data_IF_705889337151
#
_entry.id   IF_705889337151
#
_cell.length_a   1.000
_cell.length_b   1.000
_cell.length_c   1.000
_cell.angle_alpha   90.00
_cell.angle_beta   90.00
_cell.angle_gamma   90.00
#
_symmetry.space_group_name_H-M   'P 1'
#
loop_
_entity.id
_entity.type
_entity.pdbx_description
1 polymer ?
#
# COMPACT_ATOMS: atom_id res chain seq x y z
N UNK A 1 -23.02 -15.26 39.38
CA UNK A 1 -22.54 -14.76 40.31
C UNK A 1 -21.15 -14.62 41.42
N UNK A 2 -19.91 -13.64 40.60
CA UNK A 2 -19.39 -12.84 40.57
C UNK A 2 -18.13 -13.27 39.50
N UNK A 3 -17.75 -12.64 38.76
CA UNK A 3 -16.80 -11.73 38.68
C UNK A 3 -17.29 -10.77 36.99
N UNK A 4 -18.06 -9.94 36.44
CA UNK A 4 -17.59 -8.90 35.78
C UNK A 4 -18.70 -7.59 36.27
N UNK A 5 -17.85 -7.11 36.98
CA UNK A 5 -17.80 -5.35 37.50
C UNK A 5 -17.65 -4.78 36.08
N UNK A 6 -18.27 -3.65 35.88
CA UNK A 6 -18.30 -2.89 35.01
C UNK A 6 -17.05 -2.45 34.81
N UNK A 7 -15.95 -2.91 34.80
CA UNK A 7 -15.12 -1.77 34.67
C UNK A 7 -14.42 -1.21 33.17
N UNK A 8 -14.79 0.22 33.45
CA UNK A 8 -14.54 1.46 32.33
C UNK A 8 -13.59 0.44 31.79
N UNK A 9 -13.79 0.42 30.19
CA UNK A 9 -13.02 0.32 29.08
C UNK A 9 -11.99 1.28 28.19
N UNK A 10 -10.87 1.19 29.07
CA UNK A 10 -9.60 2.05 28.52
C UNK A 10 -9.04 1.42 27.26
N UNK A 11 -8.51 2.21 26.47
CA UNK A 11 -7.68 1.59 25.54
C UNK A 11 -6.45 1.70 26.07
N UNK A 12 -5.55 0.56 25.91
CA UNK A 12 -4.09 0.76 26.54
C UNK A 12 -3.21 -0.09 25.47
N UNK A 13 -1.84 -0.01 25.11
CA UNK A 13 -0.91 -1.06 24.01
C UNK A 13 -1.45 -2.26 24.32
N UNK A 14 -1.74 -3.13 25.05
CA UNK A 14 -2.21 -4.64 26.00
C UNK A 14 -3.45 -4.45 24.80
N UNK A 15 -4.42 -3.65 24.65
CA UNK A 15 -5.45 -3.88 23.66
C UNK A 15 -5.80 -3.57 22.51
N UNK A 16 -4.52 -3.11 21.84
CA UNK A 16 -4.21 -2.65 20.41
C UNK A 16 -3.51 -3.91 20.08
N UNK A 17 -2.50 -4.48 21.15
CA UNK A 17 -2.22 -5.80 20.35
C UNK A 17 -2.90 -6.94 20.62
N UNK A 18 -4.06 -7.02 21.47
CA UNK A 18 -5.05 -8.12 21.14
C UNK A 18 -5.90 -8.42 20.29
N UNK A 19 -6.20 -6.58 19.79
CA UNK A 19 -7.39 -6.29 18.54
C UNK A 19 -6.37 -6.92 17.41
N UNK A 20 -5.14 -6.54 17.74
CA UNK A 20 -4.19 -6.86 16.12
C UNK A 20 -4.02 -8.33 16.25
N UNK A 21 -3.62 -8.89 17.42
CA UNK A 21 -3.76 -10.55 17.32
C UNK A 21 -5.16 -11.40 16.56
N UNK A 22 -6.41 -10.60 17.68
CA UNK A 22 -8.05 -11.11 16.77
C UNK A 22 -8.01 -11.05 15.26
N UNK A 23 -7.56 -10.11 14.90
CA UNK A 23 -7.74 -9.69 13.44
C UNK A 23 -6.72 -10.76 12.49
N UNK A 24 -5.35 -10.55 13.18
CA UNK A 24 -4.71 -11.57 12.45
C UNK A 24 -5.02 -13.24 12.51
N UNK A 25 -5.70 -13.73 13.73
CA UNK A 25 -5.74 -15.22 13.53
C UNK A 25 -7.49 -15.06 12.70
N UNK A 26 -8.16 -14.40 12.55
CA UNK A 26 -8.96 -14.26 11.34
C UNK A 26 -9.02 -14.17 9.93
N UNK A 27 -7.70 -13.44 10.13
CA UNK A 27 -7.00 -13.67 8.50
C UNK A 27 -6.32 -14.93 7.74
N UNK A 28 -5.67 -15.54 9.40
CA UNK A 28 -5.20 -16.75 8.74
C UNK A 28 -5.93 -17.96 8.03
N UNK A 29 -7.04 -17.75 9.10
CA UNK A 29 -8.31 -18.59 9.18
C UNK A 29 -9.00 -18.60 7.82
N UNK A 30 -8.99 -17.36 7.09
CA UNK A 30 -9.72 -17.15 5.90
C UNK A 30 -8.14 -17.44 4.89
N UNK A 31 -7.18 -17.17 4.80
CA UNK A 31 -6.02 -17.46 4.38
C UNK A 31 -5.88 -19.45 4.47
N UNK A 32 -6.22 -19.68 5.14
CA UNK A 32 -6.33 -21.43 5.19
C UNK A 32 -7.61 -22.07 4.51
N UNK A 33 -8.84 -21.34 5.00
CA UNK A 33 -9.94 -21.59 4.13
C UNK A 33 -9.77 -21.55 2.14
N UNK A 34 -8.91 -20.34 1.79
CA UNK A 34 -8.13 -20.00 0.50
C UNK A 34 -7.57 -21.34 -0.10
N UNK A 35 -6.65 -21.74 0.80
CA UNK A 35 -5.71 -22.78 0.44
C UNK A 35 -6.34 -24.25 0.18
N UNK A 36 -7.32 -24.49 1.37
CA UNK A 36 -8.13 -25.88 1.20
C UNK A 36 -9.06 -26.01 0.19
N UNK A 37 -9.85 -24.67 -0.07
CA UNK A 37 -10.94 -24.38 -1.31
C UNK A 37 -10.20 -24.74 -2.45
N UNK A 38 -8.77 -24.01 -3.01
CA UNK A 38 -7.81 -24.64 -3.41
C UNK A 38 -7.17 -25.89 -4.00
N UNK A 39 -6.89 -26.41 -2.65
CA UNK A 39 -6.49 -27.51 -2.57
C UNK A 39 -7.68 -29.10 -3.34
N UNK A 40 -8.80 -28.22 -2.35
CA UNK A 40 -10.09 -29.27 -3.42
C UNK A 40 -10.16 -29.14 -4.35
N UNK A 41 -10.24 -28.31 -5.04
CA UNK A 41 -10.13 -28.30 -7.04
C UNK A 41 -9.16 -28.97 -7.22
N UNK A 42 -8.00 -28.59 -7.02
CA UNK A 42 -7.04 -29.77 -7.79
C UNK A 42 -7.03 -30.89 -7.19
N UNK A 43 -8.06 -31.48 -6.25
CA UNK A 43 -7.53 -32.96 -6.21
C UNK A 43 -8.81 -33.44 -6.88
N UNK A 44 -10.27 -32.54 -7.59
CA UNK A 44 -11.55 -33.00 -8.49
C UNK A 44 -10.58 -32.80 -9.52
N UNK A 45 -9.60 -31.50 -9.80
CA UNK A 45 -9.59 -31.92 -11.57
C UNK A 45 -8.80 -32.65 -11.83
N UNK A 46 -7.71 -33.57 -10.50
CA UNK A 46 -6.81 -34.71 -10.73
C UNK A 46 -5.17 -33.79 -10.83
N UNK A 47 -5.14 -33.08 -10.14
CA UNK A 47 -4.04 -32.32 -10.03
C UNK A 47 -3.03 -32.48 -8.61
N UNK A 48 -1.77 -32.71 -9.37
CA UNK A 48 -0.74 -32.87 -7.77
C UNK A 48 -0.84 -31.72 -7.17
N UNK A 49 -1.58 -32.06 -5.87
CA UNK A 49 -1.27 -30.67 -5.21
C UNK A 49 0.22 -29.94 -4.87
N UNK A 50 0.51 -28.77 -4.97
CA UNK A 50 1.63 -28.21 -4.89
C UNK A 50 2.49 -28.70 -3.41
N UNK A 51 3.04 -28.57 -3.09
CA UNK A 51 3.84 -29.42 -1.48
C UNK A 51 4.37 -28.12 -0.65
N UNK A 52 4.08 -26.81 -1.57
CA UNK A 52 4.24 -25.50 -0.96
C UNK A 52 5.29 -25.40 0.37
N UNK A 53 6.68 -25.98 0.30
CA UNK A 53 7.46 -25.38 1.20
C UNK A 53 7.17 -23.55 2.05
N UNK A 54 7.38 -24.45 3.05
CA UNK A 54 7.10 -23.43 4.14
C UNK A 54 7.67 -21.47 3.75
N UNK A 55 6.81 -20.70 4.18
CA UNK A 55 7.19 -19.47 3.68
C UNK A 55 8.72 -19.52 4.26
N UNK A 56 9.75 -19.45 3.20
CA UNK A 56 10.83 -18.96 3.38
C UNK A 56 10.92 -17.62 3.47
N UNK A 57 10.71 -17.30 4.77
CA UNK A 57 11.75 -15.67 4.84
C UNK A 57 13.00 -16.49 4.32
N UNK A 58 13.20 -15.90 2.98
CA UNK A 58 14.63 -15.61 2.32
C UNK A 58 15.33 -14.65 2.55
N UNK A 59 16.38 -15.00 3.88
CA UNK A 59 17.25 -14.51 4.29
C UNK A 59 18.16 -13.64 3.14
N UNK A 60 18.10 -12.15 3.16
CA UNK A 60 18.89 -11.61 2.06
C UNK A 60 20.43 -11.90 1.95
N UNK A 61 20.77 -12.56 1.22
CA UNK A 61 22.03 -12.62 0.28
C UNK A 61 22.54 -14.16 0.13
N UNK A 62 21.57 -15.22 0.08
CA UNK A 62 22.75 -16.36 -0.47
C UNK A 62 22.08 -17.54 -1.25
N UNK A 63 20.54 -17.70 -1.87
CA UNK A 63 20.14 -18.22 -2.69
C UNK A 63 19.24 -17.45 -4.46
N UNK A 64 19.22 -18.03 -4.98
CA UNK A 64 18.57 -17.31 -6.32
C UNK A 64 16.79 -16.88 -5.32
N UNK A 65 16.14 -16.46 -5.68
CA UNK A 65 14.87 -16.37 -5.47
C UNK A 65 14.17 -16.49 -6.49
N UNK A 66 13.17 -17.42 -5.97
CA UNK A 66 12.46 -18.29 -7.00
C UNK A 66 10.86 -17.95 -6.67
N UNK A 67 10.34 -17.67 -7.77
CA UNK A 67 8.52 -18.01 -7.78
C UNK A 67 7.74 -19.23 -7.59
N UNK A 68 6.99 -19.40 -6.72
CA UNK A 68 6.32 -20.60 -6.65
C UNK A 68 5.97 -21.58 -7.87
N UNK A 69 6.80 -21.77 -8.48
CA UNK A 69 6.17 -22.69 -9.58
C UNK A 69 5.40 -23.71 -9.47
N UNK A 70 5.38 -24.69 -8.35
CA UNK A 70 4.27 -25.45 -8.26
C UNK A 70 3.06 -25.40 -7.99
N UNK A 71 2.98 -24.06 -7.27
CA UNK A 71 1.33 -23.46 -7.64
C UNK A 71 1.40 -22.68 -8.71
N UNK A 72 2.28 -22.11 -9.48
CA UNK A 72 2.12 -21.59 -10.98
C UNK A 72 1.87 -22.67 -11.71
N UNK A 73 1.99 -23.80 -11.20
CA UNK A 73 1.96 -25.13 -12.08
C UNK A 73 0.43 -25.34 -12.13
N UNK A 74 0.18 -25.87 -10.88
CA UNK A 74 -0.98 -26.32 -10.29
C UNK A 74 -2.34 -25.34 -10.73
N UNK A 75 -1.61 -24.40 -10.58
CA UNK A 75 -2.62 -22.98 -11.17
C UNK A 75 -2.68 -22.82 -12.67
N UNK A 76 -2.03 -23.22 -13.54
CA UNK A 76 -2.14 -23.33 -14.77
C UNK A 76 -3.06 -24.40 -15.32
N UNK A 77 -2.82 -25.84 -14.45
CA UNK A 77 -2.92 -27.23 -15.22
C UNK A 77 -4.77 -26.94 -14.69
N UNK A 78 -5.18 -26.43 -13.75
CA UNK A 78 -6.81 -25.83 -13.16
C UNK A 78 -7.13 -25.33 -14.18
N UNK A 79 -6.64 -24.25 -14.49
CA UNK A 79 -7.77 -22.91 -15.44
C UNK A 79 -7.79 -24.00 -17.06
N UNK A 80 -6.33 -24.75 -17.45
CA UNK A 80 -6.57 -25.82 -18.47
C UNK A 80 -7.62 -26.58 -18.59
N UNK A 81 -7.63 -27.35 -17.49
CA UNK A 81 -8.73 -28.35 -17.36
C UNK A 81 -9.94 -27.92 -17.25
N UNK A 82 -10.35 -26.72 -16.64
CA UNK A 82 -11.81 -26.02 -15.98
C UNK A 82 -11.85 -25.03 -16.83
N UNK A 83 -10.79 -24.92 -18.17
CA UNK A 83 -11.37 -23.71 -19.15
C UNK A 83 -11.15 -22.81 -18.50
N UNK A 84 -11.35 -21.88 -17.28
CA UNK A 84 -11.34 -21.00 -16.40
C UNK A 84 -11.18 -19.68 -17.19
N UNK A 85 -12.44 -19.03 -17.16
CA UNK A 85 -11.90 -17.51 -17.38
C UNK A 85 -10.71 -16.77 -16.47
N UNK A 86 -10.09 -15.76 -16.78
CA UNK A 86 -9.62 -14.75 -15.53
C UNK A 86 -10.14 -14.39 -14.46
N UNK A 87 -11.32 -13.74 -14.54
CA UNK A 87 -12.43 -13.52 -13.82
C UNK A 87 -12.64 -14.70 -12.45
N UNK A 88 -12.93 -15.92 -13.44
CA UNK A 88 -13.32 -17.10 -12.47
C UNK A 88 -12.41 -17.46 -11.88
N UNK A 89 -10.93 -17.44 -12.29
CA UNK A 89 -10.06 -18.05 -11.61
C UNK A 89 -9.21 -17.01 -10.43
N UNK A 90 -9.23 -15.66 -10.00
CA UNK A 90 -9.01 -14.19 -9.69
C UNK A 90 -10.03 -14.63 -8.84
N UNK A 91 -10.90 -14.74 -8.71
CA UNK A 91 -12.27 -15.30 -7.56
C UNK A 91 -11.76 -16.67 -6.88
N UNK A 92 -11.09 -17.61 -7.56
CA UNK A 92 -11.22 -18.26 -6.62
C UNK A 92 -9.53 -18.37 -5.83
N UNK A 93 -8.72 -17.68 -7.25
CA UNK A 93 -7.62 -17.15 -6.48
C UNK A 93 -7.89 -16.28 -4.56
N UNK A 94 -8.56 -16.01 -4.78
CA UNK A 94 -9.15 -15.03 -3.08
C UNK A 94 -10.31 -15.59 -2.73
N UNK A 95 -10.78 -16.87 -2.96
CA UNK A 95 -11.93 -17.39 -1.88
C UNK A 95 -13.40 -16.40 -1.93
N UNK A 96 -13.39 -15.54 -3.56
CA UNK A 96 -15.01 -15.08 -3.46
C UNK A 96 -15.67 -16.04 -3.76
N UNK A 97 -16.34 -16.14 -2.54
CA UNK A 97 -18.37 -16.71 -2.52
C UNK A 97 -19.52 -16.14 -2.75
N UNK A 98 -20.10 -16.46 -2.87
CA UNK A 98 -21.98 -16.56 -2.82
C UNK A 98 -22.11 -15.73 -1.47
N UNK A 99 -21.56 -15.64 -0.57
CA UNK A 99 -21.68 -15.84 0.86
C UNK A 99 -20.84 -14.28 1.27
N UNK A 100 -19.35 -14.27 0.84
CA UNK A 100 -18.30 -13.48 0.93
C UNK A 100 -17.40 -12.89 -0.48
N UNK A 101 -18.16 -12.30 -1.04
CA UNK A 101 -17.87 -11.60 -2.28
C UNK A 101 -16.32 -10.90 -1.95
N UNK A 102 -16.38 -10.47 -0.82
CA UNK A 102 -15.37 -9.40 -0.51
C UNK A 102 -13.37 -10.05 -1.21
N UNK A 103 -12.78 -9.26 -1.81
CA UNK A 103 -11.50 -10.00 -2.05
C UNK A 103 -10.37 -9.13 -1.61
N UNK A 104 -10.32 -8.60 -0.42
CA UNK A 104 -9.54 -8.76 0.69
C UNK A 104 -10.56 -9.06 1.79
N UNK A 105 -9.99 -10.60 2.34
CA UNK A 105 -10.47 -10.95 3.81
C UNK A 105 -10.49 -10.08 4.98
N UNK A 106 -9.29 -9.82 5.22
CA UNK A 106 -8.87 -8.57 6.14
C UNK A 106 -9.99 -7.85 6.91
N UNK A 107 -10.79 -7.23 5.13
CA UNK A 107 -11.34 -6.35 5.51
C UNK A 107 -13.40 -6.10 5.88
N UNK A 108 -13.55 -5.90 7.21
CA UNK A 108 -14.80 -5.76 6.88
C UNK A 108 -16.31 -4.42 6.89
N UNK A 109 -16.76 -5.22 6.20
CA UNK A 109 -17.90 -4.25 5.53
C UNK A 109 -18.39 -3.58 6.22
N UNK A 110 -19.17 -3.91 7.51
CA UNK A 110 -20.07 -3.10 8.80
C UNK A 110 -19.16 -2.48 9.71
N UNK A 111 -17.86 -2.84 9.79
CA UNK A 111 -16.83 -2.43 10.75
C UNK A 111 -16.38 -0.63 10.18
N UNK A 112 -16.15 -0.87 8.77
CA UNK A 112 -15.70 0.13 8.11
C UNK A 112 -17.25 1.10 7.82
N UNK A 113 -17.98 0.37 7.16
CA UNK A 113 -19.67 1.29 7.89
C UNK A 113 -19.81 2.20 9.05
N UNK A 114 -19.69 1.68 10.14
CA UNK A 114 -19.93 2.35 11.18
C UNK A 114 -18.65 3.11 11.62
N UNK A 115 -17.16 3.01 11.35
CA UNK A 115 -16.01 4.10 11.61
C UNK A 115 -15.76 5.49 10.84
N UNK A 116 -16.20 4.76 9.33
CA UNK A 116 -16.25 5.55 8.24
C UNK A 116 -17.49 6.64 8.29
N UNK A 117 -18.31 6.86 9.33
CA UNK A 117 -19.70 7.89 9.31
C UNK A 117 -19.06 9.09 9.38
N UNK A 118 -19.34 9.68 8.47
CA UNK A 118 -19.13 11.44 8.32
C UNK A 118 -17.87 11.51 7.47
N UNK A 119 -17.37 10.77 6.98
CA UNK A 119 -16.35 10.74 5.56
C UNK A 119 -16.88 10.95 4.61
N UNK A 120 -16.38 11.87 3.63
CA UNK A 120 -16.53 11.92 2.74
C UNK A 120 -16.46 11.25 1.35
N UNK A 121 -15.37 9.78 1.35
CA UNK A 121 -15.43 8.89 0.50
C UNK A 121 -15.63 7.38 1.21
N UNK A 122 -16.79 7.89 2.01
CA UNK A 122 -17.40 6.77 2.39
C UNK A 122 -18.11 5.74 1.73
N UNK A 123 -18.46 6.16 0.61
CA UNK A 123 -19.72 5.22 -0.43
C UNK A 123 -18.20 4.53 -1.49
N UNK A 124 -17.12 5.02 -1.77
CA UNK A 124 -15.93 4.63 -2.80
C UNK A 124 -15.36 3.37 -1.70
N UNK A 125 -15.04 3.99 -0.43
CA UNK A 125 -14.80 3.10 0.37
C UNK A 125 -15.40 1.99 0.69
N UNK A 126 -16.51 1.86 0.71
CA UNK A 126 -17.61 0.60 1.08
C UNK A 126 -17.52 -0.40 -0.03
N UNK A 127 -17.54 0.41 -1.08
CA UNK A 127 -17.70 -0.47 -2.80
C UNK A 127 -16.51 -1.13 -2.72
N UNK A 128 -15.58 -0.59 -2.52
CA UNK A 128 -14.13 -1.15 -2.70
C UNK A 128 -13.73 -2.14 -1.79
N UNK A 129 -14.24 -2.02 -0.34
CA UNK A 129 -14.22 -2.82 0.41
C UNK A 129 -15.44 -4.34 0.22
N UNK A 130 -15.98 -3.94 -0.62
CA UNK A 130 -17.06 -5.66 -1.14
C UNK A 130 -16.45 -5.75 -2.14
N UNK A 131 -16.02 -4.75 -3.34
CA UNK A 131 -16.37 -5.52 -4.63
C UNK A 131 -14.95 -5.51 -4.62
N UNK A 132 -13.66 -4.83 -4.03
CA UNK A 132 -12.44 -4.03 -4.62
C UNK A 132 -12.74 -3.18 -5.69
N UNK A 133 -11.78 -2.15 -6.03
CA UNK A 133 -11.45 -0.92 -6.98
C UNK A 133 -12.16 -1.37 -8.10
N UNK A 134 -13.03 -0.96 -8.87
CA UNK A 134 -13.51 -0.73 -10.23
C UNK A 134 -13.25 0.27 -11.20
N UNK A 135 -13.02 0.14 -11.95
CA UNK A 135 -12.62 1.57 -12.68
C UNK A 135 -13.19 1.33 -14.56
N UNK A 136 -13.39 2.03 -15.09
CA UNK A 136 -13.51 1.87 -16.48
C UNK A 136 -12.39 2.55 -17.36
N UNK A 137 -11.70 1.48 -17.79
CA UNK A 137 -11.10 2.54 -19.40
C UNK A 137 -12.08 2.77 -20.25
N UNK A 138 -11.02 4.02 -21.28
CA UNK A 138 -12.31 4.69 -22.04
C UNK A 138 -11.38 4.26 -23.58
N UNK A 139 -10.92 3.82 -23.90
CA UNK A 139 -10.42 2.76 -24.74
C UNK A 139 -10.75 1.37 -24.29
N UNK A 140 -11.57 0.25 -25.36
CA UNK A 140 -11.29 -0.71 -25.11
C UNK A 140 -10.06 -1.08 -25.09
N UNK A 141 -9.48 -2.36 -23.91
CA UNK A 141 -8.44 -3.15 -23.79
C UNK A 141 -8.19 -3.59 -24.85
N UNK A 142 -9.27 -4.05 -25.27
CA UNK A 142 -9.23 -5.32 -26.19
C UNK A 142 -8.73 -4.73 -27.53
N UNK A 143 -8.75 -3.82 -27.44
CA UNK A 143 -8.20 -2.81 -29.19
C UNK A 143 -6.72 -2.13 -29.06
N UNK A 144 -6.23 -3.29 -28.02
CA UNK A 144 -4.62 -3.16 -27.90
C UNK A 144 -3.84 -4.65 -28.19
N UNK A 145 -4.31 -4.91 -29.41
CA UNK A 145 -3.54 -6.14 -29.61
C UNK A 145 -1.75 -5.61 -30.12
N UNK A 146 -0.68 -5.20 -29.18
CA UNK A 146 0.36 -5.42 -29.22
C UNK A 146 1.25 -6.54 -29.16
N UNK A 147 2.20 -6.59 -29.57
CA UNK A 147 3.84 -7.33 -29.22
C UNK A 147 3.47 -7.10 -27.70
N UNK A 148 3.70 -8.67 -27.05
CA UNK A 148 3.84 -7.97 -25.52
C UNK A 148 5.53 -7.76 -25.38
N UNK A 149 5.54 -6.55 -24.57
CA UNK A 149 6.98 -5.51 -24.18
C UNK A 149 7.65 -6.79 -23.64
N UNK A 150 9.02 -6.12 -24.14
CA UNK A 150 9.87 -6.87 -22.94
C UNK A 150 10.12 -6.21 -21.92
N UNK A 151 10.35 -7.24 -20.77
CA UNK A 151 10.92 -5.58 -19.71
C UNK A 151 11.70 -5.24 -19.91
N UNK A 152 12.13 -3.97 -18.85
CA UNK A 152 13.09 -3.00 -18.99
C UNK A 152 14.31 -3.41 -18.84
N UNK A 153 15.24 -3.27 -18.91
CA UNK A 153 16.75 -3.68 -18.52
C UNK A 153 17.28 -3.79 -17.41
N UNK A 154 16.87 -2.45 -16.45
CA UNK A 154 16.74 -2.75 -15.16
C UNK A 154 16.26 -4.00 -14.78
N UNK A 155 14.54 -4.37 -14.96
CA UNK A 155 13.80 -5.30 -14.18
C UNK A 155 14.94 -6.91 -14.55
N UNK A 156 15.39 -6.98 -16.12
CA UNK A 156 15.93 -8.34 -16.20
C UNK A 156 17.80 -8.02 -15.97
N UNK A 157 18.29 -6.98 -15.85
CA UNK A 157 19.27 -7.07 -14.38
C UNK A 157 19.03 -6.93 -13.45
N UNK A 158 18.14 -7.21 -12.48
CA UNK A 158 17.56 -7.31 -11.23
C UNK A 158 16.60 -8.43 -11.28
N UNK A 159 16.68 -9.30 -12.21
CA UNK A 159 15.85 -10.30 -12.23
C UNK A 159 15.20 -11.25 -10.76
N UNK A 160 16.32 -11.54 -10.01
CA UNK A 160 16.26 -12.04 -8.57
C UNK A 160 15.28 -10.92 -7.53
N UNK A 161 15.85 -9.30 -7.44
CA UNK A 161 14.64 -8.66 -7.11
C UNK A 161 13.12 -8.81 -7.49
N UNK A 162 13.14 -8.55 -8.76
CA UNK A 162 11.88 -9.19 -9.36
C UNK A 162 10.78 -10.57 -8.92
N UNK A 163 11.90 -11.73 -8.80
CA UNK A 163 11.13 -12.71 -8.63
C UNK A 163 11.31 -12.41 -7.07
N UNK A 164 11.97 -12.12 -6.29
CA UNK A 164 11.22 -11.97 -5.16
C UNK A 164 10.05 -11.38 -4.67
N UNK A 165 10.02 -10.00 -5.35
CA UNK A 165 8.59 -9.12 -5.27
C UNK A 165 7.82 -9.92 -5.82
N UNK A 166 7.54 -10.72 -6.68
CA UNK A 166 6.62 -11.78 -7.13
C UNK A 166 6.51 -12.57 -6.04
N UNK A 167 7.52 -13.74 -5.77
CA UNK A 167 7.27 -14.43 -4.62
C UNK A 167 6.44 -14.01 -3.61
N UNK A 168 6.74 -12.59 -2.54
CA UNK A 168 6.16 -11.97 -1.47
C UNK A 168 4.70 -11.69 -1.89
N UNK A 169 4.66 -11.27 -3.14
CA UNK A 169 2.90 -11.09 -3.68
C UNK A 169 2.36 -11.71 -4.09
N UNK A 170 2.58 -13.14 -4.55
CA UNK A 170 2.21 -15.02 -4.49
C UNK A 170 1.71 -15.23 -3.00
N UNK A 171 2.61 -15.15 -2.47
CA UNK A 171 2.63 -15.74 -1.09
C UNK A 171 1.30 -14.38 0.12
N UNK A 172 1.13 -13.16 -0.54
CA UNK A 172 0.36 -12.41 -0.37
C UNK A 172 -1.10 -12.26 -0.72
N UNK A 173 -1.09 -13.30 -2.17
CA UNK A 173 -2.34 -13.10 -2.27
C UNK A 173 -2.72 -12.20 -3.73
N UNK A 174 -1.21 -11.10 -3.76
CA UNK A 174 -1.92 -10.02 -4.56
C UNK A 174 -1.34 -10.30 -5.96
N UNK A 175 -0.46 -11.02 -6.11
CA UNK A 175 -0.27 -11.72 -7.44
C UNK A 175 -0.95 -13.17 -7.65
N UNK A 176 -1.43 -13.36 -8.87
CA UNK A 176 -1.48 -14.39 -9.52
C UNK A 176 -0.57 -14.81 -10.53
N UNK A 177 -0.33 -15.98 -10.58
CA UNK A 177 1.04 -16.10 -11.79
C UNK A 177 0.43 -17.31 -12.21
N UNK A 178 0.57 -17.73 -13.26
CA UNK A 178 0.45 -18.46 -14.13
C UNK A 178 1.14 -18.68 -15.37
N UNK A 179 1.40 -20.16 -16.02
CA UNK A 179 2.11 -19.83 -17.17
C UNK A 179 1.30 -19.32 -18.31
N UNK A 180 2.71 -18.90 -19.29
CA UNK A 180 2.56 -18.15 -20.41
C UNK A 180 1.59 -18.44 -21.23
N UNK A 181 1.28 -19.65 -21.49
CA UNK A 181 0.41 -20.01 -22.16
C UNK A 181 -0.82 -20.01 -22.00
N UNK A 182 -1.32 -20.23 -20.43
CA UNK A 182 -2.52 -20.43 -19.77
C UNK A 182 -2.85 -18.86 -20.54
N UNK A 183 -2.29 -17.91 -19.90
CA UNK A 183 -2.42 -16.05 -20.51
C UNK A 183 -2.83 -15.74 -21.63
N UNK A 184 -2.00 -16.49 -22.75
CA UNK A 184 -1.93 -16.09 -24.27
C UNK A 184 -3.68 -17.09 -24.20
N UNK A 185 -4.40 -17.53 -23.25
CA UNK A 185 -5.86 -17.70 -23.66
C UNK A 185 -7.08 -16.61 -23.38
N UNK A 186 -6.48 -15.96 -22.96
CA UNK A 186 -6.64 -14.73 -21.99
C UNK A 186 -6.93 -13.52 -22.67
N UNK A 187 -7.30 -13.11 -24.23
CA UNK A 187 -6.93 -12.36 -25.21
C UNK A 187 -7.12 -11.14 -24.49
N UNK A 188 -8.01 -10.75 -23.58
CA UNK A 188 -8.22 -9.28 -23.11
C UNK A 188 -7.17 -9.23 -22.58
N UNK A 189 -5.89 -9.72 -22.36
CA UNK A 189 -5.05 -9.17 -20.91
C UNK A 189 -3.99 -8.23 -21.45
N UNK A 190 -4.11 -7.11 -20.40
CA UNK A 190 -3.11 -6.29 -21.24
C UNK A 190 -1.49 -6.47 -20.65
N UNK A 191 -0.44 -6.66 -21.21
CA UNK A 191 0.95 -7.05 -20.87
C UNK A 191 1.55 -5.38 -21.10
N UNK A 192 2.21 -4.89 -19.58
CA UNK A 192 3.59 -4.00 -20.00
C UNK A 192 4.40 -4.42 -18.96
N UNK A 193 5.41 -3.98 -19.64
CA UNK A 193 6.95 -4.44 -19.14
C UNK A 193 7.33 -3.82 -17.66
N UNK A 194 7.98 -5.04 -17.03
CA UNK A 194 8.30 -4.24 -15.39
C UNK A 194 9.60 -3.67 -16.07
N UNK A 195 9.82 -2.87 -15.04
CA UNK A 195 10.91 -1.95 -14.38
C UNK A 195 11.51 -2.20 -12.79
N UNK A 196 12.84 -2.16 -12.46
CA UNK A 196 13.14 -2.25 -11.52
C UNK A 196 14.04 -0.80 -10.50
N UNK A 197 13.67 -0.18 -9.75
CA UNK A 197 14.29 0.97 -8.63
C UNK A 197 15.36 0.23 -7.55
N UNK A 198 16.68 1.14 -7.52
CA UNK A 198 17.77 0.39 -6.67
C UNK A 198 16.88 1.12 -5.39
N UNK A 199 16.74 0.30 -4.33
CA UNK A 199 16.36 1.09 -3.14
C UNK A 199 17.98 1.53 -2.45
N UNK A 200 17.85 2.71 -1.80
CA UNK A 200 19.40 3.51 -1.32
C UNK A 200 19.98 2.41 -0.41
N UNK A 201 20.92 2.17 -0.54
CA UNK A 201 22.23 1.78 0.15
C UNK A 201 22.14 0.26 -0.33
N UNK A 202 20.96 -0.34 -1.13
CA UNK A 202 21.27 -2.07 -0.85
C UNK A 202 21.56 -1.91 -2.59
N UNK A 203 22.24 -3.61 -2.97
CA UNK A 203 22.59 -3.97 -3.98
C UNK A 203 21.44 -3.89 -4.77
N UNK A 204 21.41 -3.39 -5.91
CA UNK A 204 19.60 -3.46 -6.81
C UNK A 204 19.52 -5.03 -7.30
N UNK A 205 20.42 -5.58 -7.38
CA UNK A 205 20.64 -6.79 -8.05
C UNK A 205 19.96 -7.67 -6.83
N UNK A 206 19.56 -7.79 -5.92
CA UNK A 206 19.01 -7.82 -4.77
C UNK A 206 17.86 -7.45 -4.03
N UNK A 207 18.32 -6.22 -3.79
CA UNK A 207 17.41 -5.02 -3.41
C UNK A 207 17.03 -4.26 -4.89
N UNK A 208 15.52 -4.36 -5.00
CA UNK A 208 14.96 -3.22 -6.25
C UNK A 208 13.44 -3.73 -5.67
N UNK A 209 12.92 -1.56 -5.62
CA UNK A 209 11.42 -1.51 -6.21
C UNK A 209 11.08 -2.10 -7.04
N UNK A 210 10.08 -2.85 -7.49
CA UNK A 210 9.54 -3.31 -8.35
C UNK A 210 8.09 -2.29 -9.12
N UNK A 211 8.71 -1.80 -10.30
CA UNK A 211 7.81 -0.66 -11.08
C UNK A 211 6.87 -1.78 -11.94
N UNK A 212 5.77 -1.93 -12.13
CA UNK A 212 4.73 -1.79 -13.40
C UNK A 212 4.66 -0.77 -14.10
N UNK A 213 5.35 -0.96 -15.17
CA UNK A 213 5.19 -0.19 -16.47
C UNK A 213 3.99 0.57 -16.80
N UNK A 214 3.07 0.45 -16.12
CA UNK A 214 1.70 0.70 -17.08
C UNK A 214 1.63 2.06 -18.08
N UNK A 215 2.56 2.87 -18.36
CA UNK A 215 2.43 4.24 -18.74
C UNK A 215 2.92 3.38 -20.95
N UNK A 216 3.80 2.48 -20.44
CA UNK A 216 4.34 2.29 -21.96
C UNK A 216 3.36 0.88 -22.27
N UNK A 217 3.01 1.15 -24.20
CA UNK A 217 3.65 2.04 -24.45
C UNK A 217 2.66 3.61 -24.78
N UNK A 218 3.75 4.40 -24.92
CA UNK A 218 2.90 5.72 -24.80
C UNK A 218 1.63 5.60 -25.65
N UNK A 219 0.19 6.43 -25.08
CA UNK A 219 -1.05 6.43 -25.93
C UNK A 219 -1.70 5.11 -25.96
N UNK A 220 -1.48 3.90 -25.76
CA UNK A 220 -1.56 2.91 -26.08
C UNK A 220 -1.83 1.88 -24.37
N UNK A 221 -1.28 2.31 -23.64
CA UNK A 221 -1.14 2.05 -22.09
C UNK A 221 -2.17 1.92 -20.98
N UNK A 222 -2.47 1.37 -20.33
CA UNK A 222 -3.22 0.96 -19.19
C UNK A 222 -3.84 2.33 -18.76
N UNK A 223 -2.53 3.30 -18.17
CA UNK A 223 -2.41 4.82 -17.98
C UNK A 223 -3.39 5.67 -18.85
N UNK A 224 -2.97 5.13 -20.21
CA UNK A 224 -3.45 5.94 -21.29
C UNK A 224 -5.09 5.40 -21.45
N UNK A 225 -5.50 4.69 -21.00
CA UNK A 225 -6.81 3.82 -21.44
C UNK A 225 -7.53 4.66 -20.04
N UNK A 226 -6.85 4.80 -18.90
CA UNK A 226 -7.76 4.88 -17.88
C UNK A 226 -8.10 6.01 -17.49
N UNK A 227 -10.07 5.87 -17.45
CA UNK A 227 -10.54 7.32 -17.20
C UNK A 227 -10.50 7.83 -15.73
N UNK A 228 -9.93 9.53 -16.06
CA UNK A 228 -8.94 10.06 -15.06
C UNK A 228 -10.52 10.42 -14.34
N UNK A 229 -11.74 10.94 -15.06
CA UNK A 229 -12.32 11.39 -14.24
C UNK A 229 -13.39 10.71 -13.45
N UNK A 230 -12.99 9.51 -13.16
CA UNK A 230 -13.81 8.32 -12.95
C UNK A 230 -12.61 8.51 -10.86
N UNK A 231 -11.32 8.96 -11.03
CA UNK A 231 -10.75 8.76 -10.30
C UNK A 231 -10.90 9.03 -8.55
N UNK A 232 -10.67 9.11 -7.55
CA UNK A 232 -11.30 9.30 -6.15
C UNK A 232 -10.70 10.76 -6.36
N UNK A 233 -11.10 11.95 -6.00
CA UNK A 233 -10.45 13.30 -5.60
C UNK A 233 -9.57 13.41 -4.06
N UNK A 234 -8.11 13.06 -4.64
CA UNK A 234 -7.63 13.24 -3.40
C UNK A 234 -7.50 15.10 -3.03
N UNK A 235 -7.44 15.24 -1.53
CA UNK A 235 -7.23 16.37 -1.59
C UNK A 235 -6.25 15.90 -0.46
N UNK A 236 -4.55 17.40 -1.08
CA UNK A 236 -3.66 16.92 -0.11
C UNK A 236 -3.96 18.12 1.32
N UNK A 237 -3.71 18.18 2.43
CA UNK A 237 -3.58 19.25 2.94
C UNK A 237 -1.81 19.82 3.05
N UNK A 238 -2.07 21.37 2.99
CA UNK A 238 -0.51 21.76 2.58
C UNK A 238 0.47 21.07 4.42
N UNK A 239 1.51 20.78 3.95
CA UNK A 239 2.76 20.61 4.77
C UNK A 239 2.66 22.30 6.34
N UNK A 240 2.36 22.88 5.67
CA UNK A 240 2.06 24.14 6.83
C UNK A 240 1.14 23.38 7.90
N UNK A 241 -0.01 22.88 8.04
CA UNK A 241 -0.86 22.41 9.00
C UNK A 241 -0.28 22.00 10.10
N UNK A 242 0.83 21.34 9.62
CA UNK A 242 1.75 20.69 10.85
C UNK A 242 3.01 21.41 11.73
N UNK A 243 3.41 22.81 11.26
CA UNK A 243 3.73 24.18 11.70
C UNK A 243 2.82 24.73 12.47
N UNK A 244 1.28 25.11 11.99
CA UNK A 244 0.48 26.14 12.68
C UNK A 244 0.01 24.64 13.68
N UNK A 245 0.15 23.47 13.63
CA UNK A 245 -0.58 22.65 14.82
C UNK A 245 0.41 22.85 16.21
N UNK A 246 2.23 23.02 15.67
CA UNK A 246 3.04 22.92 16.78
C UNK A 246 3.39 24.43 17.01
N UNK A 247 2.51 25.79 16.08
CA UNK A 247 2.62 26.82 17.15
C UNK A 247 1.62 26.76 18.12
N UNK A 248 0.56 26.43 17.23
CA UNK A 248 -0.64 26.46 18.43
C UNK A 248 -0.48 25.70 19.93
N UNK A 249 0.39 24.90 19.74
CA UNK A 249 0.28 23.47 20.95
C UNK A 249 1.33 24.43 21.98
N UNK A 250 2.01 24.77 20.84
CA UNK A 250 3.54 25.92 22.09
C UNK A 250 3.10 27.23 23.03
N UNK A 251 2.02 27.83 21.72
CA UNK A 251 1.31 28.59 22.21
C UNK A 251 -0.14 28.76 23.72
N UNK A 252 -0.72 27.37 23.61
CA UNK A 252 -1.37 26.95 24.60
C UNK A 252 -0.64 26.23 25.47
N UNK A 253 0.48 25.60 25.40
CA UNK A 253 0.94 24.70 26.09
C UNK A 253 2.28 24.79 26.67
N UNK A 254 2.99 26.52 27.10
CA UNK A 254 4.55 26.82 27.03
C UNK A 254 5.89 25.74 27.84
N UNK A 255 4.39 25.20 29.14
CA UNK A 255 5.42 24.38 29.73
C UNK A 255 5.46 22.74 29.08
N UNK A 256 4.65 22.83 28.10
CA UNK A 256 4.86 21.62 27.93
C UNK A 256 5.13 20.66 26.67
N UNK A 257 6.38 19.80 26.45
CA UNK A 257 6.83 19.23 25.15
C UNK A 257 5.59 18.95 23.95
N UNK A 258 5.89 19.17 23.04
CA UNK A 258 5.22 18.83 22.50
C UNK A 258 6.20 18.00 20.74
N UNK A 259 4.91 16.74 20.87
CA UNK A 259 5.26 15.39 20.52
C UNK A 259 5.51 15.02 19.00
N UNK A 260 5.95 14.96 18.08
CA UNK A 260 5.74 14.16 16.60
C UNK A 260 5.70 12.59 16.71
N UNK A 261 4.59 12.35 16.02
CA UNK A 261 4.45 10.65 15.89
C UNK A 261 4.84 10.90 14.58
N UNK A 262 5.41 9.92 13.63
CA UNK A 262 4.87 9.01 12.09
C UNK A 262 4.62 7.47 12.12
N UNK A 263 3.85 7.38 11.97
CA UNK A 263 3.02 5.54 11.61
C UNK A 263 3.61 5.65 10.11
N UNK A 264 3.47 4.81 9.48
CA UNK A 264 3.93 4.36 7.93
C UNK A 264 3.00 3.08 7.62
N UNK A 265 2.31 2.87 6.97
CA UNK A 265 1.25 2.00 6.55
C UNK A 265 2.23 1.16 5.32
N UNK A 266 2.51 0.08 5.71
CA UNK A 266 3.35 -0.98 5.35
C UNK A 266 2.59 -1.38 3.96
N UNK A 267 2.89 -1.57 2.46
CA UNK A 267 2.56 -1.86 1.23
C UNK A 267 1.47 -1.52 1.13
N UNK A 268 1.23 -0.09 1.37
CA UNK A 268 0.21 0.77 1.31
C UNK A 268 -0.83 0.31 0.04
N UNK A 269 -0.51 0.26 -1.59
CA UNK A 269 -1.33 0.23 -2.34
C UNK A 269 -1.07 -1.37 -2.20
N UNK A 270 -0.71 -2.44 -2.01
CA UNK A 270 -0.78 -3.90 -1.68
C UNK A 270 -2.22 -4.51 -1.07
N UNK A 271 -2.72 -3.10 -0.07
CA UNK A 271 -3.30 -3.73 0.89
C UNK A 271 -5.24 -3.47 0.62
N UNK A 272 -4.73 -3.24 -0.78
CA UNK A 272 -6.17 -2.23 -1.70
C UNK A 272 -6.26 -3.63 -3.04
N UNK A 273 -7.48 -4.46 -2.97
CA UNK A 273 -7.87 -5.22 -3.84
C UNK A 273 -8.54 -4.54 -5.02
N UNK A 274 -8.06 -5.50 -6.65
CA UNK A 274 -9.18 -4.75 -7.48
C UNK A 274 -10.01 -5.66 -7.53
N UNK A 275 -11.02 -5.10 -8.31
CA UNK A 275 -12.18 -6.11 -8.88
C UNK A 275 -11.80 -7.07 -10.00
N UNK A 276 -11.56 -8.19 -9.75
CA UNK A 276 -11.68 -9.50 -10.80
C UNK A 276 -11.75 -9.21 -11.97
N UNK A 277 -12.56 -8.19 -12.75
CA UNK A 277 -12.99 -7.62 -14.25
C UNK A 277 -11.93 -6.73 -14.23
N UNK A 278 -11.24 -5.91 -13.81
CA UNK A 278 -10.30 -5.22 -14.04
C UNK A 278 -8.88 -5.50 -14.35
N UNK A 279 -8.25 -6.44 -13.55
CA UNK A 279 -7.19 -7.60 -13.12
C UNK A 279 -6.77 -7.27 -14.28
N UNK A 280 -7.49 -8.07 -15.77
CA UNK A 280 -7.02 -7.91 -17.17
C UNK A 280 -6.19 -6.32 -17.20
N UNK A 281 -6.14 -4.94 -17.31
CA UNK A 281 -5.52 -4.05 -17.83
C UNK A 281 -4.10 -4.49 -16.63
N UNK A 282 -3.73 -5.04 -15.98
CA UNK A 282 -2.14 -5.69 -14.97
C UNK A 282 -1.52 -6.66 -15.12
N UNK A 283 -1.60 -7.10 -16.15
CA UNK A 283 -0.25 -8.18 -16.57
C UNK A 283 0.97 -8.36 -16.89
N UNK A 284 1.94 -9.00 -16.78
CA UNK A 284 3.44 -8.51 -16.76
C UNK A 284 3.89 -9.97 -17.08
N UNK A 285 5.33 -9.83 -17.63
CA UNK A 285 5.53 -11.66 -17.73
C UNK A 285 7.32 -11.49 -17.22
N UNK A 286 7.61 -12.80 -16.89
CA UNK A 286 8.96 -13.54 -16.42
C UNK A 286 9.44 -14.44 -17.63
N UNK A 287 9.75 -14.07 -18.48
CA UNK A 287 9.86 -14.89 -20.06
C UNK A 287 11.43 -16.07 -19.12
N UNK A 288 11.71 -15.71 -18.32
CA UNK A 288 12.94 -16.67 -17.80
C UNK A 288 12.36 -17.94 -16.90
N UNK A 289 11.11 -17.57 -16.36
CA UNK A 289 10.27 -18.69 -15.94
C UNK A 289 8.83 -19.20 -16.51
N UNK A 290 8.71 -18.60 -17.66
CA UNK A 290 7.52 -19.21 -18.32
C UNK A 290 6.48 -18.17 -17.52
N UNK A 291 6.87 -17.04 -16.80
CA UNK A 291 5.70 -16.88 -15.96
C UNK A 291 4.90 -15.56 -16.51
N UNK A 292 3.43 -15.82 -16.56
CA UNK A 292 2.62 -14.33 -16.75
C UNK A 292 1.87 -14.07 -14.98
N UNK A 293 2.39 -12.72 -15.02
CA UNK A 293 1.66 -12.79 -13.60
C UNK A 293 0.68 -11.51 -13.71
N UNK A 294 -0.44 -11.90 -12.84
CA UNK A 294 -1.19 -10.57 -13.01
C UNK A 294 -1.46 -10.06 -11.51
N UNK A 295 -1.40 -8.88 -11.36
CA UNK A 295 -1.51 -8.03 -10.38
C UNK A 295 -2.77 -8.21 -9.80
N UNK A 296 -3.33 -8.08 -8.62
CA UNK A 296 -4.62 -8.45 -8.12
C UNK A 296 -4.87 -7.42 -7.25
N UNK A 297 -3.68 -6.47 -6.79
CA UNK A 297 -3.75 -5.40 -6.30
C UNK A 297 -3.62 -4.21 -6.55
N UNK A 298 -3.65 -2.63 -6.07
CA UNK A 298 -3.21 -2.07 -6.90
C UNK A 298 -1.48 -1.74 -7.03
N UNK A 299 -1.50 -2.03 -8.24
CA UNK A 299 -0.19 -2.06 -8.44
C UNK A 299 0.50 -0.31 -8.47
N UNK A 300 1.65 -0.67 -8.52
CA UNK A 300 2.82 0.54 -8.33
C UNK A 300 2.77 0.92 -9.83
N UNK A 301 2.46 2.07 -10.11
CA UNK A 301 2.81 2.55 -11.30
C UNK A 301 1.46 2.96 -12.56
N UNK A 302 0.37 2.35 -12.10
CA UNK A 302 -1.21 2.84 -12.26
C UNK A 302 -1.18 4.39 -11.68
N UNK A 303 -1.69 5.14 -12.81
CA UNK A 303 -2.12 6.74 -12.42
C UNK A 303 -3.51 6.39 -11.30
N UNK A 304 -4.22 5.62 -11.17
CA UNK A 304 -5.46 5.50 -10.32
C UNK A 304 -4.86 4.93 -9.12
N UNK A 305 -3.77 4.45 -8.94
CA UNK A 305 -3.47 3.75 -7.37
C UNK A 305 -3.11 4.79 -6.45
N UNK A 306 -2.83 6.15 -6.56
CA UNK A 306 -2.81 7.09 -5.51
C UNK A 306 -4.22 7.69 -5.24
N UNK A 307 -5.12 7.17 -6.33
CA UNK A 307 -6.45 7.71 -6.04
C UNK A 307 -7.36 6.80 -4.96
N UNK A 308 -7.12 5.57 -5.52
CA UNK A 308 -7.82 4.72 -4.59
C UNK A 308 -7.38 4.40 -3.49
N UNK A 309 -5.48 4.13 -3.12
CA UNK A 309 -5.53 4.34 -1.60
C UNK A 309 -5.52 5.56 -1.14
N UNK A 310 -5.88 7.11 -1.56
CA UNK A 310 -6.10 8.15 -0.98
C UNK A 310 -7.21 8.27 -0.17
N UNK A 311 -8.46 7.16 -0.37
CA UNK A 311 -10.09 7.31 0.21
C UNK A 311 -9.46 6.28 1.47
N UNK A 312 -8.36 5.25 1.52
CA UNK A 312 -8.55 4.61 2.89
C UNK A 312 -7.31 5.33 3.99
N UNK A 313 -6.57 5.91 2.78
CA UNK A 313 -5.55 6.87 4.11
C UNK A 313 -6.11 7.72 4.43
N UNK A 314 -7.06 8.78 3.85
CA UNK A 314 -8.30 9.70 4.50
C UNK A 314 -9.31 9.24 5.17
N UNK A 315 -9.43 7.75 5.41
CA UNK A 315 -10.29 7.22 6.45
C UNK A 315 -9.82 7.09 7.73
N UNK A 316 -8.41 6.59 7.49
CA UNK A 316 -7.69 6.48 8.63
C UNK A 316 -7.47 7.88 9.39
N UNK A 317 -6.78 8.95 8.61
CA UNK A 317 -6.91 10.11 9.31
C UNK A 317 -8.02 10.82 9.48
N UNK A 318 -9.56 10.26 9.37
CA UNK A 318 -10.83 10.99 9.88
C UNK A 318 -11.21 10.42 10.49
N UNK A 319 -10.93 8.94 11.04
CA UNK A 319 -11.00 8.38 12.14
C UNK A 319 -10.67 9.08 13.54
N UNK A 320 -8.79 8.95 13.20
CA UNK A 320 -8.00 9.21 14.41
C UNK A 320 -8.47 10.79 14.99
N UNK A 321 -8.89 11.87 13.78
CA UNK A 321 -9.06 13.22 14.08
C UNK A 321 -10.27 13.23 14.43
N UNK A 322 -11.41 12.36 14.94
CA UNK A 322 -12.47 11.97 15.72
C UNK A 322 -12.38 11.65 17.22
N UNK A 323 -11.62 11.20 17.22
CA UNK A 323 -10.83 10.46 18.35
C UNK A 323 -9.94 11.37 19.13
N UNK A 324 -10.11 11.74 21.00
CA UNK A 324 -9.64 12.61 22.07
C UNK A 324 -9.35 11.42 23.02
N UNK A 325 -8.70 11.61 23.75
CA UNK A 325 -8.35 11.18 25.51
C UNK A 325 -9.42 10.11 26.04
N UNK A 326 -10.69 11.34 25.87
CA UNK A 326 -12.37 11.13 26.51
C UNK A 326 -12.33 10.14 25.89
N UNK A 327 -12.63 10.28 24.50
CA UNK A 327 -13.22 9.23 23.75
C UNK A 327 -12.84 7.65 23.80
N UNK A 328 -11.50 7.45 24.47
CA UNK A 328 -10.70 6.00 24.19
C UNK A 328 -10.58 5.61 25.91
N UNK A 329 -10.42 6.53 26.80
CA UNK A 329 -10.32 6.47 28.30
C UNK A 329 -11.78 7.15 29.09
N UNK A 330 -12.59 6.45 29.73
CA UNK A 330 -13.43 7.13 30.44
C UNK A 330 -13.04 7.84 31.32
N UNK A 331 -12.11 7.54 32.16
CA UNK A 331 -11.53 8.64 33.02
C UNK A 331 -10.83 9.51 33.29
N UNK A 332 -10.22 9.59 31.38
CA UNK A 332 -10.00 10.98 30.82
C UNK A 332 -11.16 12.45 30.57
N UNK A 333 -10.83 13.51 31.32
CA UNK A 333 -12.19 14.36 30.89
C UNK A 333 -11.69 15.74 29.24
N UNK A 334 -10.40 14.71 29.05
CA UNK A 334 -9.56 15.92 27.54
C UNK A 334 -10.17 15.34 26.59
N UNK A 335 -11.04 16.43 26.16
CA UNK A 335 -12.33 15.98 24.92
C UNK A 335 -11.29 16.22 23.59
N UNK A 336 -10.08 17.26 23.92
CA UNK A 336 -9.66 17.88 22.55
C UNK A 336 -9.22 16.45 21.72
N UNK A 337 -9.49 17.03 20.28
CA UNK A 337 -9.41 15.64 19.33
C UNK A 337 -7.87 15.70 18.97
N UNK A 338 -7.53 14.40 18.15
CA UNK A 338 -6.06 14.28 18.09
C UNK A 338 -5.90 14.87 16.35
N UNK A 339 -4.70 16.00 16.54
CA UNK A 339 -4.31 16.04 14.57
C UNK A 339 -4.19 14.98 14.33
N UNK A 340 -4.87 14.97 12.70
CA UNK A 340 -4.28 13.85 12.23
C UNK A 340 -4.25 14.24 10.99
N UNK A 341 -2.76 14.50 10.33
CA UNK A 341 -2.34 14.43 9.20
C UNK A 341 -2.33 13.32 8.15
N UNK A 342 -2.45 13.06 7.02
CA UNK A 342 -1.67 12.19 6.03
C UNK A 342 -1.59 12.80 4.97
N UNK A 343 -0.46 12.15 4.05
CA UNK A 343 0.73 12.41 3.13
C UNK A 343 0.48 10.96 2.15
N UNK A 344 -0.37 10.36 1.44
CA UNK A 344 -0.42 9.15 1.04
C UNK A 344 -0.11 8.01 2.32
N UNK A 345 0.80 7.29 2.46
CA UNK A 345 1.62 6.34 3.49
C UNK A 345 1.66 6.90 4.56
N UNK A 346 2.13 8.25 4.64
CA UNK A 346 2.50 8.85 5.72
C UNK A 346 1.23 9.15 6.76
N UNK A 347 1.59 8.84 7.77
CA UNK A 347 0.17 9.54 9.20
C UNK A 347 1.34 10.26 9.77
N UNK A 348 1.09 11.70 10.33
CA UNK A 348 1.26 12.66 11.18
C UNK A 348 0.81 12.91 11.94
N UNK A 349 0.96 12.66 13.22
CA UNK A 349 0.02 13.11 14.85
C UNK A 349 1.44 14.59 15.52
N UNK A 350 0.86 15.13 15.87
CA UNK A 350 1.42 16.64 16.59
C UNK A 350 0.65 16.63 18.01
N UNK A 351 1.45 16.03 18.77
CA UNK A 351 0.43 16.64 20.45
C UNK A 351 1.54 16.90 21.45
N UNK A 352 0.61 17.79 22.22
CA UNK A 352 1.02 17.86 23.56
C UNK A 352 1.58 16.66 24.53
N UNK A 353 2.87 16.49 25.45
CA UNK A 353 2.53 15.68 26.11
C UNK A 353 1.98 15.97 27.55
N UNK A 354 1.02 15.62 27.88
CA UNK A 354 -0.15 15.41 28.37
C UNK A 354 -0.73 14.32 29.34
N UNK A 355 -0.47 13.78 30.21
CA UNK A 355 -1.13 12.85 30.87
C UNK A 355 -0.99 11.34 29.54
N UNK A 356 -1.77 10.89 29.22
CA UNK A 356 -2.18 9.54 28.51
C UNK A 356 -1.94 9.71 26.93
N UNK A 357 -2.31 11.38 26.64
CA UNK A 357 -2.68 11.75 25.77
C UNK A 357 -1.66 11.10 24.50
N UNK A 358 -0.35 10.98 24.63
CA UNK A 358 0.10 10.69 23.30
C UNK A 358 0.00 8.81 22.83
N UNK A 359 0.28 8.12 24.14
CA UNK A 359 -0.02 6.92 24.13
C UNK A 359 -1.58 6.87 23.44
N UNK A 360 -2.11 7.08 23.88
CA UNK A 360 -3.46 7.21 23.39
C UNK A 360 -3.76 7.49 21.74
N UNK A 361 -3.09 8.75 21.63
CA UNK A 361 -3.16 9.10 19.86
C UNK A 361 -2.25 8.11 18.94
N UNK A 362 -0.89 7.29 19.51
CA UNK A 362 -1.16 6.39 18.82
C UNK A 362 -1.42 4.98 18.66
N UNK A 363 -1.90 4.60 19.89
CA UNK A 363 -3.19 3.83 19.65
C UNK A 363 -4.44 3.76 18.86
N UNK A 364 -4.55 5.29 18.83
CA UNK A 364 -5.79 5.61 17.76
C UNK A 364 -5.58 5.29 16.85
N UNK A 365 -3.74 5.92 16.66
CA UNK A 365 -3.56 5.67 14.67
C UNK A 365 -3.69 4.15 14.61
N UNK A 366 -2.91 3.32 15.00
CA UNK A 366 -2.77 1.72 14.52
C UNK A 366 -4.41 1.20 14.68
N UNK A 367 -4.81 1.55 15.65
CA UNK A 367 -6.55 0.75 15.52
C UNK A 367 -7.24 1.40 14.54
N UNK A 368 -7.12 2.43 13.66
CA UNK A 368 -7.39 2.96 12.58
C UNK A 368 -6.64 2.31 11.46
N UNK A 369 -5.40 2.07 11.03
CA UNK A 369 -4.85 1.83 10.06
C UNK A 369 -5.20 0.29 9.89
N UNK A 370 -5.64 -0.96 11.10
CA UNK A 370 -5.97 -1.94 10.82
C UNK A 370 -7.55 -2.33 10.57
N UNK A 371 -8.37 -1.15 11.59
CA UNK A 371 -10.16 -1.29 10.93
C UNK A 371 -9.89 -1.06 9.55
N UNK A 372 -9.20 -0.33 8.78
CA UNK A 372 -9.04 0.16 7.01
C UNK A 372 -8.28 -0.83 5.94
N UNK A 373 -7.19 -1.40 6.67
CA UNK A 373 -6.54 -1.71 5.84
C UNK A 373 -5.81 -3.33 6.31
N UNK A 374 -6.30 -3.73 7.45
CA UNK A 374 -6.09 -5.20 8.09
C UNK A 374 -5.05 -5.12 8.87
N UNK A 375 -4.98 -6.49 9.58
CA UNK A 375 -3.82 -6.27 10.89
C UNK A 375 -2.38 -6.17 10.26
N UNK A 376 -2.31 -6.36 9.26
CA UNK A 376 -0.73 -6.49 8.70
C UNK A 376 -0.41 -5.04 7.66
N UNK A 377 -1.15 -4.18 8.03
CA UNK A 377 -0.93 -3.06 7.28
C UNK A 377 -0.20 -1.89 8.27
N UNK A 378 0.16 -2.31 9.50
CA UNK A 378 1.11 -1.39 10.51
C UNK A 378 2.47 -1.38 9.88
N UNK A 379 3.30 -0.42 9.40
CA UNK A 379 4.89 -0.74 9.41
C UNK A 379 5.74 -0.82 10.61
N UNK A 380 6.01 -1.65 11.47
CA UNK A 380 6.54 -1.83 12.75
C UNK A 380 7.95 -0.89 12.99
N UNK A 381 8.72 -1.18 11.93
CA UNK A 381 10.25 -0.81 11.72
C UNK A 381 9.98 0.86 11.15
N UNK A 382 8.91 0.96 10.81
CA UNK A 382 8.90 2.69 10.09
C UNK A 382 8.11 3.47 10.94
N UNK A 383 7.67 3.19 12.11
CA UNK A 383 6.70 3.65 13.13
C UNK A 383 8.08 4.33 13.93
N UNK A 384 7.76 5.80 14.16
CA UNK A 384 8.68 6.67 14.83
C UNK A 384 8.17 6.42 16.19
N UNK A 385 9.47 6.89 16.85
CA UNK A 385 9.01 6.98 18.53
C UNK A 385 8.53 8.44 18.51
N UNK A 386 7.87 9.07 19.17
CA UNK A 386 7.64 10.35 19.91
C UNK A 386 8.66 11.05 20.51
N UNK A 387 8.95 11.81 19.49
CA UNK A 387 10.50 12.63 19.03
C UNK A 387 9.94 14.17 19.04
N UNK A 388 10.80 14.97 19.81
CA UNK A 388 10.65 16.80 19.35
C UNK A 388 11.31 16.61 18.39
N UNK A 389 12.35 16.14 17.59
CA UNK A 389 13.13 16.27 16.76
C UNK A 389 12.61 15.36 15.73
N UNK A 390 12.25 15.39 14.39
CA UNK A 390 11.88 14.74 13.32
C UNK A 390 11.96 14.88 11.73
N UNK A 391 12.55 13.58 11.27
CA UNK A 391 11.95 13.59 10.00
C UNK A 391 10.87 13.38 9.30
N UNK A 392 10.10 14.05 8.62
CA UNK A 392 8.88 13.64 8.10
C UNK A 392 8.83 14.57 6.84
N UNK A 393 7.94 13.80 6.08
CA UNK A 393 7.51 13.89 4.38
C UNK A 393 9.19 15.06 3.65
N UNK A 394 9.89 14.61 4.17
CA UNK A 394 11.46 14.82 3.67
C UNK A 394 11.85 16.08 4.25
N UNK A 395 11.24 16.69 5.18
CA UNK A 395 11.36 17.87 6.05
C UNK A 395 12.13 17.61 7.33
N UNK A 396 12.95 18.07 8.27
CA UNK A 396 13.34 18.28 9.63
C UNK A 396 12.75 19.11 10.77
N UNK A 397 11.78 18.65 11.58
CA UNK A 397 11.05 19.40 12.01
C UNK A 397 11.35 19.38 14.06
N UNK A 398 11.31 20.66 14.45
CA UNK A 398 12.06 20.84 15.69
C UNK A 398 10.88 21.09 16.11
N UNK A 399 10.26 20.64 17.33
CA UNK A 399 8.90 21.14 18.02
C UNK A 399 9.08 22.10 19.07
N UNK A 400 10.58 21.82 19.93
CA UNK A 400 10.75 22.65 20.87
C UNK A 400 11.61 24.29 20.36
N UNK A 401 12.45 23.90 19.19
CA UNK A 401 12.95 25.76 18.67
C UNK A 401 11.44 26.22 17.92
N UNK A 402 10.33 25.17 17.46
CA UNK A 402 9.27 25.87 16.81
C UNK A 402 10.04 25.51 14.94
N UNK A 403 11.12 25.34 14.50
CA UNK A 403 11.67 25.13 13.27
C UNK A 403 11.13 24.10 12.66
N UNK A 404 11.40 24.21 11.35
CA UNK A 404 10.80 23.33 9.94
C UNK A 404 12.23 23.75 8.90
N UNK A 405 13.28 22.59 8.33
CA UNK A 405 14.60 22.95 7.63
C UNK A 405 14.34 21.52 6.39
N UNK A 406 15.55 21.97 5.61
CA UNK A 406 15.54 21.05 4.46
C UNK A 406 16.47 20.30 5.02
N UNK A 407 16.70 19.13 4.60
CA UNK A 407 17.83 18.35 5.36
C UNK A 407 18.86 18.72 4.45
N UNK A 408 20.50 19.14 5.06
CA UNK A 408 21.27 19.53 4.47
C UNK A 408 21.51 18.69 3.44
N UNK A 409 21.78 17.13 3.36
CA UNK A 409 22.20 16.20 2.53
C UNK A 409 21.39 16.84 1.09
N UNK A 410 19.66 17.15 1.30
CA UNK A 410 18.92 17.40 -0.49
C UNK A 410 19.73 18.73 -0.29
N UNK A 411 19.53 19.74 0.27
CA UNK A 411 20.29 20.75 -0.43
C UNK A 411 21.32 20.76 -0.92
N UNK A 412 22.30 19.98 -0.67
CA UNK A 412 23.80 19.82 -1.35
C UNK A 412 23.74 19.11 -2.29
N UNK A 413 22.80 17.97 -2.35
CA UNK A 413 22.13 17.59 -3.82
C UNK A 413 21.22 18.29 -5.00
N UNK A 414 20.45 19.19 -4.17
CA UNK A 414 20.14 20.28 -5.22
C UNK A 414 21.05 21.41 -5.68
N UNK A 415 22.25 22.11 -4.75
CA UNK A 415 23.05 22.40 -5.39
C UNK A 415 24.22 21.96 -6.19
N UNK A 416 24.70 20.56 -6.08
CA UNK A 416 25.52 19.53 -7.00
C UNK A 416 24.27 19.51 -8.47
N UNK A 417 23.51 19.19 -8.41
CA UNK A 417 22.50 19.66 -9.48
C UNK A 417 21.87 20.77 -10.25
N UNK A 418 22.49 21.76 -9.79
CA UNK A 418 22.47 23.03 -10.34
C UNK A 418 23.89 22.93 -10.71
N UNK A 419 25.12 23.25 -10.16
CA UNK A 419 26.60 23.34 -10.05
C UNK A 419 27.12 22.43 -11.68
N UNK A 420 26.10 20.78 -12.06
CA UNK A 420 26.23 20.43 -13.24
C UNK A 420 25.35 20.71 -14.26
N UNK A 421 24.32 21.65 -14.14
CA UNK A 421 23.66 22.27 -15.54
C UNK A 421 24.78 23.67 -15.67
N UNK A 422 25.41 24.27 -15.14
CA UNK A 422 25.99 25.37 -15.20
C UNK A 422 27.59 24.96 -15.72
N UNK A 423 28.15 23.95 -15.48
CA UNK A 423 29.43 23.77 -15.89
C UNK A 423 28.73 22.65 -17.13
N UNK A 424 27.54 22.76 -17.64
CA UNK A 424 27.25 21.56 -19.23
C UNK A 424 27.35 22.97 -20.25
N UNK A 425 27.70 21.99 -21.30
CA UNK A 425 27.64 23.54 -22.25
C UNK A 425 26.33 23.36 -23.27
N UNK A 426 25.16 22.16 -22.71
CA UNK A 426 23.95 21.88 -23.03
C UNK A 426 23.21 21.53 -21.94
N UNK A 427 21.95 21.15 -21.84
CA UNK A 427 21.18 20.80 -21.12
C UNK A 427 19.64 20.34 -22.13
N UNK A 428 19.51 19.02 -21.51
CA UNK A 428 18.07 18.59 -22.06
C UNK A 428 16.60 19.38 -21.12
N UNK A 429 15.64 19.19 -21.87
CA UNK A 429 14.60 19.51 -21.21
C UNK A 429 14.28 18.99 -19.66
N UNK A 430 14.51 17.14 -20.07
CA UNK A 430 14.64 16.55 -18.88
C UNK A 430 15.29 16.80 -17.57
N UNK A 431 16.55 17.17 -17.81
CA UNK A 431 17.53 17.62 -17.05
C UNK A 431 16.90 18.92 -16.43
N UNK A 432 16.45 20.24 -17.45
CA UNK A 432 16.12 21.03 -16.53
C UNK A 432 14.77 20.89 -15.99
N UNK A 433 13.59 20.02 -15.95
CA UNK A 433 12.31 19.87 -15.57
C UNK A 433 13.05 18.91 -13.89
N UNK A 434 13.77 18.16 -14.21
CA UNK A 434 14.46 17.55 -12.94
C UNK A 434 14.95 18.41 -12.12
N UNK A 435 15.68 19.67 -12.73
CA UNK A 435 16.08 20.34 -11.57
C UNK A 435 15.42 21.20 -10.93
N UNK A 436 14.16 21.78 -11.57
CA UNK A 436 13.00 22.83 -11.45
C UNK A 436 12.26 21.94 -10.18
N UNK A 437 12.07 20.90 -10.60
CA UNK A 437 11.04 19.69 -9.29
C UNK A 437 11.68 19.81 -8.10
N UNK A 438 13.04 19.45 -7.77
CA UNK A 438 14.11 19.55 -7.01
C UNK A 438 14.10 20.96 -6.11
N UNK A 439 14.07 21.55 -7.05
CA UNK A 439 14.28 23.49 -6.71
C UNK A 439 13.04 24.07 -6.05
N UNK A 440 11.65 23.21 -6.69
CA UNK A 440 10.71 23.82 -5.60
C UNK A 440 10.26 23.18 -4.51
N UNK A 441 10.89 21.84 -4.48
CA UNK A 441 10.22 21.07 -3.09
C UNK A 441 11.63 21.76 -2.04
N UNK A 442 13.13 21.97 -2.64
CA UNK A 442 13.93 22.97 -1.54
C UNK A 442 13.11 24.35 -1.07
N UNK A 443 12.49 24.92 -2.19
CA UNK A 443 11.74 26.00 -1.77
C UNK A 443 10.40 25.67 -1.03
N UNK A 444 10.17 24.73 -0.35
CA UNK A 444 8.98 24.99 -0.05
C UNK A 444 8.97 25.08 1.67
N UNK A 445 10.33 24.97 2.22
CA UNK A 445 11.09 25.64 3.28
C UNK A 445 11.44 26.84 3.44
N UNK A 446 12.11 27.64 2.34
CA UNK A 446 11.65 28.60 2.50
C UNK A 446 10.64 29.80 2.28
#
# INVERSE_FOLDING_TARGET
MAIFHHGEFAITTAIVQQVRETLELSLQNEEQKRRDQLNSLFREAGIQLPCCATRRTSHVGVSPAEIDRELQRAVSELTRREHLSLVQLVRIWRNETAEDSRPHKALNVEWSAVLSRGYRHREVLLDTVRHGVRHRFRKCLDDFFSEVPENHKSARDAVNALRRSIRDGQDAGTYLVVDTDVSQRWPTVKFSPFGCVPKAGLDPRFEARLIHDLSHPKGRSTNAASDRSQLPTILYVHVRAIARRIEYLRKRYPNRRIMMLKGDVKSAFRQIMLAAEIVRGFGGKIPEDIAAVIDTALPFGWTGSPGHYGVFGGAISHRLGLESPGSLDPRSSDKETFFAYVWVDDHICVEPDIDNRLELCEAALRLAMMAFLGPRSINDSKFSRLEQQLTALGLEWNTQEGTVSMPEAKIEKALGSIRAILESNAASKHQLNKLLGSLRHVCSCI
#
